data_IF_118869110044
#
_entry.id   IF_118869110044
#
_cell.length_a   1.000
_cell.length_b   1.000
_cell.length_c   1.000
_cell.angle_alpha   90.00
_cell.angle_beta   90.00
_cell.angle_gamma   90.00
#
_symmetry.space_group_name_H-M   'P 1'
#
loop_
_entity.id
_entity.type
_entity.pdbx_description
1 polymer ?
#
# COMPACT_ATOMS: atom_id res chain seq x y z
N UNK A 1 21.85 -65.14 -30.24
CA UNK A 1 21.72 -63.71 -30.91
C UNK A 1 21.51 -62.68 -29.57
N UNK A 2 23.26 -62.54 -29.21
CA UNK A 2 22.92 -61.63 -27.99
C UNK A 2 22.96 -59.88 -28.94
N UNK A 3 22.16 -59.06 -27.87
CA UNK A 3 22.34 -57.78 -27.99
C UNK A 3 23.43 -57.08 -27.50
N UNK A 4 24.11 -56.49 -28.32
CA UNK A 4 25.17 -55.26 -28.16
C UNK A 4 25.02 -54.35 -26.98
N UNK A 5 24.91 -53.90 -26.28
CA UNK A 5 24.73 -52.88 -25.99
C UNK A 5 25.99 -51.67 -25.93
N UNK A 6 26.18 -50.77 -26.95
CA UNK A 6 26.92 -49.74 -27.21
C UNK A 6 26.64 -48.68 -25.99
N UNK A 7 28.22 -48.73 -25.00
CA UNK A 7 28.46 -47.70 -23.84
C UNK A 7 28.84 -46.67 -23.92
N UNK A 8 28.89 -45.98 -25.54
CA UNK A 8 29.58 -44.61 -25.72
C UNK A 8 28.57 -43.26 -25.64
N UNK A 9 26.90 -43.57 -25.45
CA UNK A 9 26.03 -42.68 -25.35
C UNK A 9 25.95 -41.84 -24.36
N UNK A 10 26.59 -42.23 -22.87
CA UNK A 10 26.11 -41.40 -21.44
C UNK A 10 27.18 -40.85 -21.53
N UNK A 11 28.16 -40.06 -21.42
CA UNK A 11 29.22 -39.41 -20.82
C UNK A 11 28.90 -37.91 -21.34
N UNK A 12 27.90 -38.04 -21.87
CA UNK A 12 27.83 -36.04 -22.70
C UNK A 12 26.70 -35.51 -22.24
N UNK A 13 25.88 -36.30 -21.54
CA UNK A 13 24.58 -35.77 -20.55
C UNK A 13 24.63 -35.08 -19.32
N UNK A 14 25.34 -35.73 -18.40
CA UNK A 14 25.80 -35.14 -17.16
C UNK A 14 26.12 -33.56 -16.83
N UNK A 15 27.60 -33.12 -18.12
CA UNK A 15 27.40 -31.88 -17.72
C UNK A 15 26.64 -30.97 -18.37
N UNK A 16 25.87 -31.10 -19.09
CA UNK A 16 25.03 -30.62 -19.78
C UNK A 16 23.81 -30.28 -18.13
N UNK A 17 23.47 -31.13 -17.66
CA UNK A 17 22.52 -31.06 -16.70
C UNK A 17 22.79 -30.20 -15.60
N UNK A 18 24.48 -30.42 -15.18
CA UNK A 18 25.06 -29.45 -14.37
C UNK A 18 25.04 -28.38 -14.42
N UNK A 19 25.16 -27.81 -15.30
CA UNK A 19 25.61 -26.33 -15.95
C UNK A 19 24.16 -25.89 -15.97
N UNK A 20 23.20 -26.40 -16.44
CA UNK A 20 21.69 -25.99 -16.55
C UNK A 20 21.31 -25.59 -15.19
N UNK A 21 21.48 -26.47 -14.10
CA UNK A 21 20.87 -26.49 -12.63
C UNK A 21 22.10 -25.34 -12.09
N UNK A 22 23.48 -25.11 -12.18
CA UNK A 22 24.25 -23.66 -11.91
C UNK A 22 23.65 -22.28 -12.44
N UNK A 23 23.31 -22.97 -13.80
CA UNK A 23 23.06 -21.35 -14.33
C UNK A 23 21.06 -20.96 -13.69
N UNK A 24 20.22 -21.70 -13.38
CA UNK A 24 19.12 -21.55 -12.51
C UNK A 24 19.21 -21.42 -11.18
N UNK A 25 20.59 -21.52 -10.93
CA UNK A 25 20.51 -21.50 -9.00
C UNK A 25 21.26 -19.33 -9.18
N UNK A 26 21.66 -19.05 -10.72
CA UNK A 26 22.39 -17.93 -10.78
C UNK A 26 21.58 -16.99 -11.04
N UNK A 27 20.34 -17.28 -11.62
CA UNK A 27 19.37 -16.48 -11.57
C UNK A 27 18.16 -16.14 -11.06
N UNK A 28 18.32 -17.11 -9.58
CA UNK A 28 17.79 -16.67 -8.36
C UNK A 28 18.05 -15.51 -8.20
N UNK A 29 17.65 -14.31 -8.69
CA UNK A 29 17.38 -12.92 -7.70
C UNK A 29 17.24 -13.17 -6.53
N UNK A 30 18.30 -13.08 -5.41
CA UNK A 30 17.70 -12.96 -4.13
C UNK A 30 17.10 -11.66 -3.95
N UNK A 31 15.09 -12.46 -4.05
CA UNK A 31 14.28 -11.25 -3.37
C UNK A 31 14.29 -11.25 -2.17
N UNK A 32 15.19 -9.54 -2.05
CA UNK A 32 15.28 -9.46 -0.48
C UNK A 32 13.94 -8.71 -0.43
N UNK A 33 13.08 -10.38 0.71
CA UNK A 33 11.56 -9.77 1.13
C UNK A 33 12.21 -9.02 2.21
N UNK A 34 11.48 -7.61 2.02
CA UNK A 34 11.58 -6.55 2.58
C UNK A 34 10.75 -7.14 4.13
N UNK A 35 11.51 -7.53 5.41
CA UNK A 35 10.33 -7.80 6.69
C UNK A 35 9.31 -7.48 7.12
N UNK A 36 8.87 -6.09 5.74
CA UNK A 36 7.58 -5.64 6.44
C UNK A 36 6.28 -5.86 4.78
N UNK A 37 7.40 -6.71 3.97
CA UNK A 37 6.60 -7.45 3.00
C UNK A 37 5.05 -8.49 3.01
N UNK A 38 4.18 -8.05 4.50
CA UNK A 38 3.03 -8.25 4.34
C UNK A 38 2.14 -7.80 3.63
N UNK A 39 2.12 -7.94 1.96
CA UNK A 39 1.47 -7.05 0.74
C UNK A 39 1.06 -5.56 1.01
N UNK A 40 2.28 -4.97 0.80
CA UNK A 40 2.43 -3.67 0.77
C UNK A 40 1.30 -3.17 -0.23
N UNK A 41 0.44 -2.44 -0.42
CA UNK A 41 -0.89 -2.58 -1.25
C UNK A 41 -0.47 -1.30 -2.10
N UNK A 42 -0.92 -0.83 -3.68
CA UNK A 42 -0.34 -0.21 -4.04
C UNK A 42 -0.80 1.28 -3.83
N UNK A 43 -0.08 2.21 -3.21
CA UNK A 43 -0.75 3.93 -2.85
C UNK A 43 -1.79 4.44 -3.51
N UNK A 44 -2.65 5.61 -3.11
CA UNK A 44 -3.05 6.41 -4.32
C UNK A 44 -2.31 7.04 -4.70
N UNK A 45 -0.88 7.99 -4.30
CA UNK A 45 -0.18 8.36 -5.63
C UNK A 45 0.22 7.22 -6.98
N UNK A 46 0.58 5.97 -6.08
CA UNK A 46 0.84 5.18 -7.17
C UNK A 46 -0.20 4.92 -8.63
N UNK A 47 -1.30 4.53 -7.71
CA UNK A 47 -2.77 4.45 -8.51
C UNK A 47 -3.27 5.71 -9.39
N UNK A 48 -2.68 6.75 -9.23
CA UNK A 48 -3.04 8.71 -9.74
C UNK A 48 -2.20 8.52 -11.29
N UNK A 49 -0.60 7.79 -10.50
CA UNK A 49 0.31 8.39 -11.29
C UNK A 49 0.02 7.10 -12.79
N UNK A 50 -0.34 6.11 -12.19
CA UNK A 50 -0.94 5.00 -13.22
C UNK A 50 -2.05 5.21 -14.12
N UNK A 51 -2.92 5.53 -13.96
CA UNK A 51 -4.02 6.34 -14.90
C UNK A 51 -3.72 7.14 -15.45
N UNK A 52 -4.79 7.54 -16.37
CA UNK A 52 -4.51 7.89 -17.76
C UNK A 52 -5.32 9.30 -17.38
N UNK A 53 -6.97 8.95 -16.44
CA UNK A 53 -7.57 10.07 -15.85
C UNK A 53 -7.99 9.78 -14.91
N UNK A 54 -7.74 10.75 -13.40
CA UNK A 54 -8.13 10.82 -12.16
C UNK A 54 -9.34 11.83 -12.25
N UNK A 55 -10.46 11.84 -11.70
CA UNK A 55 -11.25 12.93 -11.31
C UNK A 55 -11.93 12.72 -9.95
N UNK A 56 -12.81 13.96 -9.43
CA UNK A 56 -13.90 13.68 -8.44
C UNK A 56 -15.09 13.74 -9.36
N UNK A 57 -15.84 12.87 -9.09
CA UNK A 57 -17.60 13.00 -9.59
C UNK A 57 -18.30 12.65 -8.46
N UNK A 58 -19.68 13.07 -9.33
CA UNK A 58 -20.80 13.62 -7.96
C UNK A 58 -21.81 12.30 -8.98
N UNK A 59 -22.37 11.22 -8.50
CA UNK A 59 -23.43 10.36 -8.90
C UNK A 59 -24.46 11.58 -9.38
N UNK A 60 -25.35 11.57 -10.16
CA UNK A 60 -26.51 11.69 -10.73
C UNK A 60 -27.32 10.96 -10.64
N UNK A 61 -27.35 9.57 -11.74
CA UNK A 61 -28.50 8.59 -11.45
C UNK A 61 -27.62 7.32 -11.61
N UNK A 62 -28.05 6.26 -11.02
CA UNK A 62 -28.03 5.16 -10.67
C UNK A 62 -28.92 3.67 -10.97
N UNK A 63 -29.49 2.96 -11.84
CA UNK A 63 -30.48 1.74 -11.90
C UNK A 63 -30.24 0.95 -10.74
N UNK A 64 -31.08 0.22 -10.62
CA UNK A 64 -31.49 -0.63 -9.73
C UNK A 64 -30.33 -2.08 -10.33
N UNK A 65 -28.95 -2.52 -9.00
CA UNK A 65 -28.61 -3.37 -9.84
C UNK A 65 -29.39 -4.68 -9.75
N UNK A 66 -28.95 -5.40 -11.03
CA UNK A 66 -30.42 -6.50 -11.05
C UNK A 66 -29.79 -8.10 -10.56
N UNK A 67 -30.68 -8.27 -10.35
CA UNK A 67 -30.43 -8.93 -9.48
C UNK A 67 -30.34 -11.09 -9.94
N UNK A 68 -28.76 -11.12 -10.40
CA UNK A 68 -28.19 -11.85 -10.87
C UNK A 68 -28.87 -13.70 -10.75
N UNK A 69 -29.28 -13.93 -9.88
CA UNK A 69 -30.38 -15.00 -9.17
C UNK A 69 -31.42 -15.30 -10.20
N UNK A 70 -32.16 -14.17 -10.59
CA UNK A 70 -33.62 -13.96 -11.26
C UNK A 70 -33.31 -13.67 -12.55
N UNK A 71 -32.39 -12.55 -12.71
CA UNK A 71 -32.07 -12.37 -14.09
C UNK A 71 -30.44 -12.19 -14.60
N UNK A 72 -29.46 -13.45 -15.08
CA UNK A 72 -28.33 -13.82 -15.22
C UNK A 72 -27.94 -13.12 -16.38
N UNK A 73 -28.87 -12.87 -17.66
CA UNK A 73 -28.76 -12.27 -18.76
C UNK A 73 -28.23 -10.63 -18.71
N UNK A 74 -29.10 -9.68 -17.79
CA UNK A 74 -29.30 -8.66 -17.77
C UNK A 74 -28.05 -8.07 -17.58
N UNK A 75 -27.90 -7.14 -18.42
CA UNK A 75 -26.81 -5.66 -18.76
C UNK A 75 -26.23 -5.24 -17.34
N UNK A 76 -24.58 -5.21 -17.43
CA UNK A 76 -24.13 -4.90 -16.08
C UNK A 76 -24.94 -3.22 -15.82
N UNK A 77 -25.35 -3.12 -14.45
CA UNK A 77 -25.90 -2.06 -14.15
C UNK A 77 -24.34 -0.51 -14.39
N UNK A 78 -24.91 0.19 -15.43
CA UNK A 78 -24.21 1.51 -15.62
C UNK A 78 -24.68 2.93 -14.78
N UNK A 79 -24.06 3.30 -13.64
CA UNK A 79 -24.97 4.45 -13.11
C UNK A 79 -23.91 6.31 -14.20
N UNK A 80 -24.72 7.26 -14.18
CA UNK A 80 -24.10 8.11 -14.41
C UNK A 80 -23.12 9.01 -13.15
N UNK A 81 -22.53 9.64 -13.50
CA UNK A 81 -21.41 10.25 -12.64
C UNK A 81 -21.31 11.94 -13.36
N UNK A 82 -21.49 12.77 -12.94
CA UNK A 82 -20.81 14.13 -13.24
C UNK A 82 -19.44 14.72 -12.94
N UNK A 83 -18.53 14.72 -13.62
CA UNK A 83 -17.45 15.37 -13.41
C UNK A 83 -17.18 16.13 -12.36
N UNK A 84 -16.76 16.65 -11.12
CA UNK A 84 -16.65 18.11 -10.87
C UNK A 84 -15.17 18.58 -10.71
N UNK A 85 -14.17 17.48 -10.53
CA UNK A 85 -13.01 18.10 -10.43
C UNK A 85 -12.16 17.15 -11.35
N UNK A 86 -11.13 17.50 -11.55
CA UNK A 86 -9.79 16.86 -12.82
C UNK A 86 -8.88 16.90 -12.13
N UNK A 87 -8.05 16.03 -11.40
CA UNK A 87 -7.04 15.76 -11.05
C UNK A 87 -5.86 15.10 -11.98
N UNK A 88 -6.09 15.03 -13.02
CA UNK A 88 -5.47 14.03 -14.25
C UNK A 88 -6.01 13.88 -15.27
N UNK A 89 -5.59 14.03 -16.47
CA UNK A 89 -6.05 13.92 -18.12
C UNK A 89 -6.76 15.32 -18.45
N UNK A 90 -7.05 16.33 -18.24
CA UNK A 90 -7.99 17.36 -18.30
C UNK A 90 -7.53 17.28 -20.15
N UNK A 91 -6.47 16.46 -21.19
CA UNK A 91 -7.17 16.51 -22.44
C UNK A 91 -7.73 15.54 -23.11
N UNK A 92 -8.56 14.97 -21.64
CA UNK A 92 -9.12 13.72 -22.61
C UNK A 92 -10.90 14.08 -22.16
N UNK A 93 -11.13 14.63 -20.46
CA UNK A 93 -12.19 15.02 -20.36
C UNK A 93 -12.44 16.34 -20.16
N UNK A 94 -14.02 16.58 -19.27
CA UNK A 94 -14.21 18.36 -19.06
C UNK A 94 -14.91 18.25 -17.67
N UNK A 95 -14.72 19.42 -16.95
CA UNK A 95 -15.57 19.95 -16.42
C UNK A 95 -16.96 19.45 -16.32
N UNK A 96 -17.91 19.49 -15.91
CA UNK A 96 -19.36 18.76 -15.82
C UNK A 96 -19.46 18.38 -16.61
N UNK A 97 -18.72 17.53 -17.50
CA UNK A 97 -18.82 15.87 -18.59
C UNK A 97 -19.97 14.81 -17.59
N UNK A 98 -20.69 14.25 -17.95
CA UNK A 98 -21.26 13.41 -17.75
C UNK A 98 -20.78 12.06 -18.43
N UNK A 99 -20.48 10.70 -17.74
CA UNK A 99 -20.04 9.46 -18.10
C UNK A 99 -20.90 8.58 -17.13
N UNK A 100 -20.62 7.43 -17.87
CA UNK A 100 -21.78 6.49 -17.72
C UNK A 100 -20.71 5.58 -17.17
N UNK A 101 -20.56 4.95 -15.54
CA UNK A 101 -19.40 3.49 -15.70
C UNK A 101 -20.15 2.78 -15.06
N UNK A 102 -19.70 1.51 -14.72
CA UNK A 102 -19.62 0.60 -14.23
C UNK A 102 -19.77 0.45 -12.81
N UNK A 103 -21.48 0.07 -11.91
CA UNK A 103 -21.52 0.51 -10.48
C UNK A 103 -22.24 0.05 -9.60
N UNK A 104 -22.05 -0.93 -8.63
CA UNK A 104 -22.75 -1.81 -7.97
C UNK A 104 -22.72 -1.73 -6.34
N UNK A 105 -22.48 -0.42 -6.27
CA UNK A 105 -22.26 0.15 -4.66
C UNK A 105 -23.95 1.03 -4.83
N UNK A 106 -24.11 0.87 -3.15
CA UNK A 106 -25.71 1.60 -3.08
C UNK A 106 -25.49 2.95 -3.22
N UNK A 107 -26.59 3.33 -4.22
CA UNK A 107 -26.34 4.92 -4.61
C UNK A 107 -26.58 5.99 -3.62
N UNK A 108 -25.35 7.12 -3.70
CA UNK A 108 -25.58 8.06 -2.44
C UNK A 108 -24.92 9.27 -3.22
N UNK A 109 -25.78 10.19 -3.43
CA UNK A 109 -25.53 11.05 -4.33
C UNK A 109 -25.02 13.02 -3.66
N UNK A 110 -25.09 12.66 -2.08
CA UNK A 110 -24.57 12.99 -1.36
C UNK A 110 -22.75 13.13 -0.88
N UNK A 111 -22.49 11.71 -1.28
CA UNK A 111 -21.16 11.62 -1.55
C UNK A 111 -20.41 11.88 -2.94
N UNK A 112 -18.98 12.20 -2.78
CA UNK A 112 -18.07 12.04 -4.25
C UNK A 112 -17.32 11.00 -4.40
N UNK A 113 -16.94 10.92 -5.03
CA UNK A 113 -16.42 9.82 -5.73
C UNK A 113 -14.69 9.94 -6.47
N UNK A 114 -13.78 8.77 -5.94
CA UNK A 114 -12.86 8.79 -6.62
C UNK A 114 -13.04 7.94 -8.07
N UNK A 115 -12.96 8.40 -9.00
CA UNK A 115 -13.08 8.28 -10.73
C UNK A 115 -11.64 7.65 -11.23
N UNK A 116 -11.07 6.80 -11.83
CA UNK A 116 -9.75 6.79 -12.62
C UNK A 116 -10.29 5.71 -14.06
N UNK A 117 -9.32 6.20 -14.96
CA UNK A 117 -9.24 5.38 -15.93
C UNK A 117 -8.48 5.28 -17.19
N UNK A 118 -8.43 4.16 -17.97
CA UNK A 118 -6.95 4.01 -18.49
C UNK A 118 -7.55 4.22 -20.35
N UNK A 119 -6.77 3.80 -20.84
CA UNK A 119 -6.81 3.93 -22.41
C UNK A 119 -7.44 4.98 -23.05
N UNK A 120 -7.26 5.90 -23.23
CA UNK A 120 -7.89 6.78 -24.52
C UNK A 120 -7.58 6.58 -25.83
N UNK A 121 -8.53 7.06 -26.47
CA UNK A 121 -9.42 8.10 -26.31
C UNK A 121 -11.11 7.28 -25.81
N UNK A 122 -10.95 5.79 -25.77
CA UNK A 122 -11.73 4.94 -25.09
C UNK A 122 -12.00 4.70 -23.86
N UNK A 123 -12.11 5.81 -23.06
CA UNK A 123 -11.82 5.52 -21.44
C UNK A 123 -12.53 4.39 -21.03
N UNK A 124 -11.56 3.61 -20.35
CA UNK A 124 -12.25 2.28 -19.64
C UNK A 124 -12.03 3.01 -18.32
N UNK A 125 -13.49 3.08 -17.04
CA UNK A 125 -13.43 3.31 -16.30
C UNK A 125 -13.51 2.39 -14.71
N UNK A 126 -12.59 2.26 -13.84
CA UNK A 126 -12.44 1.21 -12.91
C UNK A 126 -13.78 2.01 -11.94
N UNK A 127 -13.91 0.99 -11.26
CA UNK A 127 -15.37 1.01 -10.61
C UNK A 127 -15.14 2.14 -9.42
N UNK A 128 -15.90 3.61 -9.48
CA UNK A 128 -16.01 4.57 -8.61
C UNK A 128 -15.98 4.48 -7.20
N UNK A 129 -15.23 5.13 -6.09
CA UNK A 129 -14.59 4.90 -5.17
C UNK A 129 -15.62 5.85 -4.33
N UNK A 130 -15.97 5.38 -3.29
CA UNK A 130 -17.21 6.84 -2.68
C UNK A 130 -15.76 6.96 -1.34
N UNK A 131 -16.28 8.40 -1.46
CA UNK A 131 -15.06 9.13 -0.72
C UNK A 131 -16.07 9.75 0.93
N UNK A 132 -15.39 9.82 1.93
CA UNK A 132 -15.89 10.84 3.17
C UNK A 132 -15.62 11.79 2.73
N UNK A 133 -15.77 13.04 3.53
CA UNK A 133 -15.12 14.26 3.18
C UNK A 133 -13.64 14.21 3.19
N UNK A 134 -13.14 13.60 4.84
CA UNK A 134 -11.90 13.34 4.83
C UNK A 134 -11.00 12.86 3.81
N UNK A 135 -11.20 11.74 3.52
CA UNK A 135 -11.28 11.30 1.83
C UNK A 135 -10.75 12.33 0.90
N UNK A 136 -11.75 12.61 0.34
CA UNK A 136 -11.93 13.74 -0.78
C UNK A 136 -10.61 14.82 -0.13
N UNK A 137 -10.80 15.72 0.84
CA UNK A 137 -9.15 16.33 1.14
C UNK A 137 -8.42 15.77 1.22
N UNK A 138 -7.82 14.60 1.36
CA UNK A 138 -6.83 14.10 1.23
C UNK A 138 -6.38 13.44 -0.11
N UNK A 139 -7.46 13.02 -0.69
CA UNK A 139 -6.93 12.51 -2.22
C UNK A 139 -6.74 14.39 -3.17
N UNK A 140 -7.13 14.97 -2.64
CA UNK A 140 -6.84 16.42 -3.52
C UNK A 140 -5.85 17.18 -2.92
N UNK A 141 -5.25 16.80 -1.74
CA UNK A 141 -4.07 17.32 -1.46
C UNK A 141 -2.80 16.67 -1.93
N UNK A 142 -2.57 15.32 -2.29
CA UNK A 142 -1.85 14.30 -2.93
C UNK A 142 -1.24 14.86 -4.12
N UNK A 143 -2.01 15.58 -5.19
CA UNK A 143 -2.07 16.39 -6.09
C UNK A 143 -0.50 17.53 -5.76
N UNK A 144 -0.37 17.73 -4.77
CA UNK A 144 0.04 19.01 -4.31
C UNK A 144 1.37 18.77 -3.26
N UNK A 145 1.59 17.55 -2.88
CA UNK A 145 2.60 17.43 -2.57
C UNK A 145 3.82 17.36 -3.21
N UNK A 146 4.91 17.47 -2.38
CA UNK A 146 6.36 17.50 -3.10
C UNK A 146 6.75 15.65 -3.64
N UNK A 147 7.55 15.56 -4.89
CA UNK A 147 7.48 14.38 -5.16
C UNK A 147 8.90 13.32 -3.85
N UNK A 148 9.59 14.36 -3.15
CA UNK A 148 10.51 13.63 -2.87
C UNK A 148 10.14 13.11 -0.85
N UNK A 149 11.02 12.57 -0.41
CA UNK A 149 10.92 12.00 1.01
C UNK A 149 10.08 12.85 2.28
N UNK A 150 10.07 14.43 2.04
CA UNK A 150 9.28 15.82 2.82
C UNK A 150 7.75 15.35 2.70
N UNK A 151 6.56 14.66 1.95
CA UNK A 151 5.56 14.04 1.24
C UNK A 151 5.40 13.42 2.78
N UNK A 152 6.49 12.63 3.80
CA UNK A 152 6.39 11.78 4.66
C UNK A 152 5.38 12.62 5.56
N UNK A 153 5.75 13.90 5.63
CA UNK A 153 5.20 14.54 6.95
C UNK A 153 3.90 14.74 6.91
N UNK A 154 3.22 14.53 5.50
CA UNK A 154 1.47 14.78 5.53
C UNK A 154 1.06 13.57 5.76
N UNK A 155 1.33 12.51 5.53
CA UNK A 155 1.14 10.77 5.76
C UNK A 155 1.10 10.42 7.62
N UNK A 156 2.12 10.87 8.07
CA UNK A 156 2.07 10.79 9.41
C UNK A 156 1.35 11.20 10.34
N UNK A 157 0.46 12.06 9.75
CA UNK A 157 -0.96 12.66 10.40
C UNK A 157 -1.89 11.62 10.43
N UNK A 158 -1.71 11.11 9.33
CA UNK A 158 -2.84 10.12 8.94
C UNK A 158 -2.57 8.08 9.47
N UNK A 159 -1.31 8.15 9.99
CA UNK A 159 -1.00 6.60 10.15
C UNK A 159 -2.22 6.13 10.94
N UNK A 160 -2.99 6.95 12.04
CA UNK A 160 -3.65 6.11 12.84
C UNK A 160 -5.03 6.93 12.56
N UNK A 161 -5.11 7.13 11.32
CA UNK A 161 -6.84 7.91 10.71
C UNK A 161 -8.07 7.14 11.47
N UNK A 162 -9.22 7.61 11.69
CA UNK A 162 -10.30 7.04 12.00
C UNK A 162 -11.07 6.40 10.72
N UNK A 163 -10.52 7.52 9.42
CA UNK A 163 -10.73 6.76 7.99
C UNK A 163 -10.10 5.44 7.41
N UNK A 164 -10.39 4.40 7.79
CA UNK A 164 -9.31 3.22 8.01
C UNK A 164 -8.26 3.37 5.79
N UNK A 165 -9.60 3.64 4.73
CA UNK A 165 -8.57 4.13 3.67
C UNK A 165 -6.90 5.20 4.08
N UNK A 166 -7.40 6.21 4.64
CA UNK A 166 -6.51 7.11 4.44
C UNK A 166 -5.08 6.71 5.71
N UNK A 167 -5.78 5.82 6.76
CA UNK A 167 -4.38 5.50 7.48
C UNK A 167 -3.89 4.04 7.37
N UNK A 168 -4.55 3.54 6.24
CA UNK A 168 -3.68 2.30 5.15
C UNK A 168 -3.20 2.48 4.28
N UNK A 169 -3.52 3.91 3.41
CA UNK A 169 -3.01 4.20 2.59
C UNK A 169 -1.53 4.88 2.74
N UNK A 170 -1.40 6.03 4.19
CA UNK A 170 -0.96 6.57 4.60
C UNK A 170 0.47 5.45 5.20
N UNK A 171 0.22 4.56 5.61
CA UNK A 171 0.88 3.23 6.33
C UNK A 171 1.91 3.02 5.05
N UNK A 172 1.05 2.67 3.58
CA UNK A 172 1.82 1.74 2.66
C UNK A 172 2.84 2.86 2.32
N UNK A 173 1.91 4.16 1.99
CA UNK A 173 3.55 5.40 2.11
C UNK A 173 4.60 5.01 2.41
N UNK A 174 4.39 4.55 3.78
CA UNK A 174 5.82 4.56 4.29
C UNK A 174 6.75 3.22 4.40
N UNK A 175 5.92 2.33 4.34
CA UNK A 175 6.16 1.27 3.89
C UNK A 175 7.02 1.06 2.58
N UNK A 176 6.93 2.04 1.24
CA UNK A 176 7.32 2.12 0.57
C UNK A 176 9.07 3.35 0.53
N UNK A 177 8.54 4.26 1.47
CA UNK A 177 9.57 4.84 1.44
C UNK A 177 11.17 4.74 1.99
N UNK A 178 12.12 5.57 1.26
CA UNK A 178 13.25 4.83 1.94
C UNK A 178 13.92 4.80 3.33
N UNK A 179 14.51 4.18 3.73
CA UNK A 179 15.29 4.63 5.39
C UNK A 179 16.13 6.03 5.42
N UNK A 180 16.26 6.43 4.32
CA UNK A 180 17.29 7.98 4.14
C UNK A 180 15.93 8.65 4.40
N UNK A 181 14.92 8.96 3.86
CA UNK A 181 13.96 9.55 4.08
C UNK A 181 13.42 9.59 5.54
N UNK A 182 13.25 8.55 6.10
CA UNK A 182 12.68 8.24 7.59
C UNK A 182 13.87 9.41 8.37
N UNK A 183 15.18 8.46 7.85
CA UNK A 183 16.11 9.57 8.59
C UNK A 183 16.16 11.32 8.72
N UNK A 184 15.98 11.65 7.09
CA UNK A 184 15.65 12.92 7.00
C UNK A 184 14.80 13.59 7.70
N UNK A 185 13.36 12.97 7.83
CA UNK A 185 12.09 13.65 8.55
C UNK A 185 12.07 13.46 10.57
N UNK A 186 13.45 13.16 10.83
CA UNK A 186 13.89 12.34 11.90
C UNK A 186 13.33 13.66 13.69
N UNK A 187 13.53 14.50 13.14
CA UNK A 187 13.12 16.15 13.92
C UNK A 187 11.50 16.42 13.59
N UNK A 188 11.11 15.74 12.87
CA UNK A 188 9.74 15.63 12.52
C UNK A 188 8.90 15.07 12.95
N UNK A 189 9.48 14.09 13.37
CA UNK A 189 8.21 12.74 14.19
C UNK A 189 7.74 13.47 15.48
N UNK A 190 6.62 12.61 15.21
CA UNK A 190 5.71 12.66 16.37
C UNK A 190 6.01 11.60 17.61
N UNK A 191 7.18 12.25 18.17
CA UNK A 191 6.85 11.50 19.34
C UNK A 191 6.39 10.73 20.44
N UNK A 192 5.96 11.65 20.72
CA UNK A 192 4.84 11.10 21.48
C UNK A 192 3.54 10.04 20.83
N UNK A 193 3.16 10.99 19.88
CA UNK A 193 2.10 9.70 19.05
C UNK A 193 2.80 8.38 18.77
N UNK A 194 3.75 8.03 18.49
CA UNK A 194 4.29 6.89 18.20
C UNK A 194 4.32 6.34 19.89
N UNK A 195 4.56 6.53 20.64
CA UNK A 195 5.01 5.89 21.72
C UNK A 195 3.64 5.90 22.22
N UNK A 196 2.30 6.39 21.89
CA UNK A 196 1.12 6.20 22.41
C UNK A 196 0.91 4.73 21.61
N UNK A 197 0.75 5.03 20.41
CA UNK A 197 0.63 3.91 19.34
C UNK A 197 1.53 2.27 19.82
N UNK A 198 3.04 2.47 19.71
CA UNK A 198 3.21 1.15 20.33
C UNK A 198 2.77 0.42 21.64
N UNK A 199 2.33 1.41 22.85
CA UNK A 199 1.75 1.09 23.55
C UNK A 199 0.20 0.22 23.24
N UNK A 200 -0.36 0.96 22.32
CA UNK A 200 -1.70 0.66 22.50
C UNK A 200 -2.35 -1.35 21.62
N UNK A 201 -2.73 -1.68 22.23
CA UNK A 201 -3.02 -3.44 21.88
C UNK A 201 -3.90 -3.00 20.71
N UNK A 202 -4.29 -2.45 20.12
CA UNK A 202 -5.07 -2.75 19.10
C UNK A 202 -4.71 -2.19 18.03
N UNK A 203 -3.62 -1.43 18.15
CA UNK A 203 -2.68 -1.16 17.09
C UNK A 203 -2.42 -2.75 16.19
N UNK A 204 -2.62 -3.21 14.99
CA UNK A 204 -1.95 -4.09 14.08
C UNK A 204 -0.29 -4.41 14.51
N UNK A 205 0.02 -5.65 14.86
CA UNK A 205 1.57 -5.56 14.60
C UNK A 205 2.11 -5.23 13.22
N UNK A 206 2.00 -5.33 12.36
CA UNK A 206 2.21 -4.68 11.14
C UNK A 206 2.85 -2.70 11.15
N UNK A 207 1.66 -2.62 11.90
CA UNK A 207 1.82 -1.15 12.17
C UNK A 207 2.40 -0.62 13.44
N UNK A 208 2.86 -1.39 14.21
CA UNK A 208 3.53 -1.54 15.27
C UNK A 208 4.94 -1.48 14.95
N UNK A 209 5.30 -2.55 13.53
CA UNK A 209 6.65 -2.88 13.22
C UNK A 209 7.18 -1.20 12.53
N UNK A 210 6.40 -0.35 11.74
CA UNK A 210 6.61 0.72 11.23
C UNK A 210 6.79 1.92 12.32
N UNK A 211 6.41 1.58 13.54
CA UNK A 211 6.37 2.68 14.63
C UNK A 211 7.59 2.80 15.49
N UNK A 212 7.97 1.40 15.91
CA UNK A 212 9.50 1.01 16.63
C UNK A 212 10.53 1.48 15.37
N UNK A 213 10.32 1.15 14.21
CA UNK A 213 11.35 1.70 13.61
C UNK A 213 11.25 3.34 13.48
N UNK A 214 10.52 4.06 13.38
CA UNK A 214 10.15 5.53 13.14
C UNK A 214 10.76 5.91 14.48
N UNK A 215 10.47 5.23 15.66
CA UNK A 215 11.00 5.30 16.81
C UNK A 215 12.54 5.41 17.06
N UNK A 216 12.90 3.85 16.36
CA UNK A 216 14.75 3.69 16.42
C UNK A 216 15.05 4.76 15.72
N UNK A 217 14.63 5.37 15.13
CA UNK A 217 15.30 6.93 14.21
C UNK A 217 15.11 8.53 14.88
N UNK A 218 14.11 8.94 15.41
CA UNK A 218 13.59 9.86 16.53
C UNK A 218 13.80 9.46 17.89
N UNK A 219 13.83 8.20 18.32
CA UNK A 219 13.94 7.99 20.24
C UNK A 219 15.26 8.40 20.44
N UNK A 220 15.21 8.43 22.48
CA UNK A 220 16.83 8.12 22.39
C UNK A 220 16.49 7.38 23.83
N UNK A 221 17.76 7.08 24.37
CA UNK A 221 18.00 6.03 25.35
C UNK A 221 17.06 6.03 26.48
N UNK A 222 16.29 7.29 26.57
CA UNK A 222 14.89 7.18 27.85
C UNK A 222 14.13 6.33 27.15
N UNK A 223 13.94 5.99 26.18
CA UNK A 223 12.62 4.91 25.76
C UNK A 223 13.28 3.85 25.64
N UNK A 224 13.97 3.73 25.78
CA UNK A 224 14.46 1.66 25.84
C UNK A 224 14.33 0.99 27.39
N UNK A 225 14.14 2.08 28.67
CA UNK A 225 13.01 1.14 29.29
C UNK A 225 11.85 0.60 29.15
N UNK A 226 11.01 1.33 28.49
CA UNK A 226 9.38 0.68 28.16
C UNK A 226 9.32 -0.20 27.08
N UNK A 227 10.66 -0.21 25.63
CA UNK A 227 10.77 -1.26 24.87
C UNK A 227 11.23 -2.32 26.38
N UNK A 228 12.52 -2.14 26.88
CA UNK A 228 12.72 -3.22 27.71
C UNK A 228 11.10 -4.41 28.70
N UNK A 229 10.32 -3.23 29.31
CA UNK A 229 9.61 -3.51 30.05
C UNK A 229 8.34 -4.17 29.08
N UNK A 230 8.03 -3.58 27.62
CA UNK A 230 7.30 -4.47 26.83
C UNK A 230 7.74 -5.91 26.64
N UNK A 231 9.01 -6.28 26.18
CA UNK A 231 9.31 -7.41 25.87
C UNK A 231 10.01 -8.57 27.18
N UNK A 232 9.66 -7.72 28.08
CA UNK A 232 9.76 -8.65 29.35
C UNK A 232 7.81 -8.91 29.84
N UNK A 233 7.04 -8.45 29.57
CA UNK A 233 5.98 -8.54 29.76
C UNK A 233 5.14 -10.00 29.62
N UNK A 234 4.06 -10.32 30.27
CA UNK A 234 3.87 -11.75 29.77
C UNK A 234 2.55 -12.12 29.23
N UNK A 235 2.18 -10.80 28.54
CA UNK A 235 1.22 -10.45 27.81
C UNK A 235 1.60 -10.40 26.45
N UNK A 236 1.10 -11.37 25.29
CA UNK A 236 1.17 -11.52 23.99
C UNK A 236 1.10 -10.31 23.53
N UNK A 237 0.23 -9.79 23.18
CA UNK A 237 0.04 -7.87 22.76
C UNK A 237 0.47 -7.28 22.45
N UNK A 238 1.43 -7.10 23.90
CA UNK A 238 2.27 -6.18 24.28
C UNK A 238 3.67 -6.78 23.38
N UNK A 239 3.96 -8.22 22.65
CA UNK A 239 5.14 -8.41 21.93
C UNK A 239 4.81 -8.07 20.54
N UNK A 240 3.67 -7.43 20.14
CA UNK A 240 3.27 -7.59 18.76
C UNK A 240 4.07 -6.83 17.65
N UNK A 241 5.15 -7.16 16.82
CA UNK A 241 6.09 -6.65 16.49
C UNK A 241 7.06 -6.57 16.83
N UNK A 242 7.77 -7.24 17.67
CA UNK A 242 8.84 -7.91 18.68
C UNK A 242 10.09 -7.98 17.82
N UNK A 243 10.31 -8.20 17.05
CA UNK A 243 11.34 -8.28 16.11
C UNK A 243 11.77 -6.60 15.99
N UNK A 244 10.99 -6.06 15.53
CA UNK A 244 11.22 -4.18 15.20
C UNK A 244 11.45 -3.47 16.57
N UNK A 245 10.79 -4.24 17.44
CA UNK A 245 11.33 -3.96 19.23
C UNK A 245 12.27 -4.18 19.49
N UNK A 246 12.95 -5.06 19.24
CA UNK A 246 14.78 -5.50 19.64
C UNK A 246 15.26 -4.68 18.62
N UNK A 247 15.21 -4.52 17.86
CA UNK A 247 16.09 -3.71 16.97
C UNK A 247 15.80 -2.10 16.69
N UNK A 248 14.73 -1.46 17.92
CA UNK A 248 14.82 -0.12 17.89
C UNK A 248 15.24 -0.10 19.58
N UNK A 249 15.73 -1.54 20.40
CA UNK A 249 16.04 -1.26 21.20
C UNK A 249 17.31 -1.36 21.29
N UNK A 250 17.89 -1.94 20.27
CA UNK A 250 19.28 -2.18 20.01
C UNK A 250 19.64 -0.81 19.66
N UNK A 251 19.20 0.17 18.80
CA UNK A 251 19.31 0.68 17.97
C UNK A 251 19.63 1.87 18.90
N UNK A 252 18.65 2.48 20.10
CA UNK A 252 18.30 3.23 21.44
C UNK A 252 19.78 3.16 22.31
N UNK A 253 19.87 1.76 22.30
CA UNK A 253 21.27 1.73 23.70
C UNK A 253 22.23 1.25 23.09
N UNK A 254 22.52 1.56 21.58
CA UNK A 254 23.86 1.80 20.80
C UNK A 254 23.91 -0.09 21.02
N UNK A 255 24.23 -0.98 21.88
CA UNK A 255 24.30 -1.88 22.22
C UNK A 255 25.06 -2.83 20.96
N UNK A 256 26.03 -3.31 20.76
CA UNK A 256 26.51 -4.18 20.04
C UNK A 256 25.85 -5.53 19.57
N UNK A 257 25.21 -5.57 18.37
CA UNK A 257 24.38 -6.92 18.20
C UNK A 257 24.93 -8.18 18.20
#
# INVERSE_FOLDING_TARGET
RGLQINPESNFMRYPIALLSIAIISLLATRTLSCPFCSAVSQTFTEEIDAMDVVVIGRLIDAPPVPDAATNPDAPLPKAKFQIEKIIKGEQFVKPDQEVEVLYFGEPNKDKRYLMMATDPPQLMWSTPLGLTERAHQYILALSTLPTDGSRLLFFQEHLEDEDEMLSRDSYDEFANASYADLIAMKDKMHHDKLIAWIQNPDVPATRRRLYFTMLGVCGTEKDAPLLKQMMESSDRKDKAGLDAMIACYLLLTKEPG
#
